data_IF_067089320574
#
_entry.id   IF_067089320574
#
_cell.length_a   1.000
_cell.length_b   1.000
_cell.length_c   1.000
_cell.angle_alpha   90.00
_cell.angle_beta   90.00
_cell.angle_gamma   90.00
#
_symmetry.space_group_name_H-M   'P 1'
#
loop_
_entity.id
_entity.type
_entity.pdbx_description
1 polymer ?
#
# COMPACT_ATOMS: atom_id res chain seq x y z
N UNK A 1 -28.63 -42.19 1.58
CA UNK A 1 -27.03 -42.36 1.30
C UNK A 1 -26.42 -41.09 2.12
N UNK A 2 -25.97 -41.22 3.02
CA UNK A 2 -25.07 -40.11 4.07
C UNK A 2 -23.83 -40.21 3.31
N UNK A 3 -23.43 -38.50 3.21
CA UNK A 3 -22.05 -38.69 3.25
C UNK A 3 -21.67 -37.52 3.87
N UNK A 4 -21.27 -37.62 5.19
CA UNK A 4 -20.18 -37.39 5.96
C UNK A 4 -19.80 -35.78 6.05
N UNK A 5 -19.79 -34.86 6.90
CA UNK A 5 -18.90 -33.63 7.06
C UNK A 5 -17.65 -34.37 7.48
N UNK A 6 -16.39 -33.53 7.34
CA UNK A 6 -15.03 -32.78 8.69
C UNK A 6 -14.87 -32.34 7.73
N UNK A 7 -13.42 -31.71 8.12
CA UNK A 7 -12.88 -30.33 8.06
C UNK A 7 -11.27 -29.62 7.19
N UNK A 8 -11.52 -28.45 6.90
CA UNK A 8 -10.21 -27.83 7.49
C UNK A 8 -8.69 -28.20 7.03
N UNK A 9 -8.25 -27.17 6.18
CA UNK A 9 -7.11 -26.82 6.54
C UNK A 9 -6.45 -25.38 5.67
N UNK A 10 -5.91 -24.65 6.28
CA UNK A 10 -5.45 -23.27 6.22
C UNK A 10 -3.99 -23.88 5.54
N UNK A 11 -3.66 -23.70 4.86
CA UNK A 11 -2.70 -23.89 4.20
C UNK A 11 -1.48 -22.29 4.60
N UNK A 12 -0.92 -22.78 5.86
CA UNK A 12 0.22 -21.67 6.28
C UNK A 12 1.01 -21.58 5.84
N UNK A 13 1.47 -21.17 4.67
CA UNK A 13 2.94 -20.48 3.89
C UNK A 13 4.53 -20.69 5.28
N UNK A 14 4.72 -21.56 5.29
CA UNK A 14 5.83 -21.98 5.55
C UNK A 14 6.99 -20.92 4.21
N UNK A 15 7.54 -20.26 5.67
CA UNK A 15 8.37 -19.33 4.37
C UNK A 15 10.16 -20.54 5.07
N UNK A 16 10.55 -20.45 4.20
CA UNK A 16 12.26 -21.19 3.89
C UNK A 16 12.73 -20.35 3.48
N UNK A 17 13.84 -19.63 3.89
CA UNK A 17 14.91 -18.86 3.54
C UNK A 17 15.57 -19.34 2.57
N UNK A 18 16.01 -18.35 1.62
CA UNK A 18 17.44 -18.50 0.51
C UNK A 18 18.54 -17.05 0.92
N UNK A 19 19.40 -17.26 1.30
CA UNK A 19 20.20 -15.90 1.23
C UNK A 19 21.06 -15.85 -0.32
N UNK A 20 20.46 -14.87 -0.87
CA UNK A 20 21.20 -14.81 -2.06
C UNK A 20 20.29 -13.90 -3.46
N UNK A 21 18.85 -14.29 -3.26
CA UNK A 21 18.09 -12.84 -3.96
C UNK A 21 17.99 -11.78 -3.15
N UNK A 22 18.14 -10.49 -4.30
CA UNK A 22 17.78 -9.36 -3.77
C UNK A 22 15.82 -9.64 -3.31
N UNK A 23 15.66 -9.51 -2.24
CA UNK A 23 14.15 -9.82 -1.80
C UNK A 23 13.21 -8.69 -2.43
N UNK A 24 12.74 -9.22 -3.15
CA UNK A 24 11.03 -8.38 -3.73
C UNK A 24 10.73 -7.87 -3.00
N UNK A 25 10.13 -6.30 -3.14
CA UNK A 25 9.37 -5.66 -2.63
C UNK A 25 7.72 -6.50 -2.71
N UNK A 26 7.00 -6.73 -1.75
CA UNK A 26 5.74 -7.25 -1.81
C UNK A 26 4.81 -6.42 -1.11
N UNK A 27 3.73 -6.92 -1.05
CA UNK A 27 2.15 -6.37 0.03
C UNK A 27 2.71 -7.06 1.55
N UNK A 28 3.62 -7.74 1.90
CA UNK A 28 3.69 -7.32 3.59
C UNK A 28 4.53 -6.32 3.62
N UNK A 29 5.33 -6.06 2.98
CA UNK A 29 6.43 -4.95 2.98
C UNK A 29 5.26 -3.72 2.95
N UNK A 30 4.03 -3.37 2.16
CA UNK A 30 3.65 -2.37 2.38
C UNK A 30 2.80 -2.66 4.18
N UNK A 31 1.86 -3.82 4.37
CA UNK A 31 1.01 -4.07 5.18
C UNK A 31 2.25 -3.58 6.51
N UNK A 32 3.55 -3.80 6.61
CA UNK A 32 4.65 -3.42 7.01
C UNK A 32 5.04 -1.95 7.44
N UNK A 33 4.75 -1.10 6.42
CA UNK A 33 5.71 -0.24 6.40
C UNK A 33 4.32 0.99 7.07
N UNK A 34 2.86 0.47 6.39
CA UNK A 34 1.64 1.44 6.45
C UNK A 34 1.33 1.56 8.19
N UNK A 35 1.61 0.31 8.48
CA UNK A 35 1.40 0.04 10.27
C UNK A 35 2.30 0.32 11.16
N UNK A 36 3.42 1.30 10.61
CA UNK A 36 4.40 1.57 11.31
C UNK A 36 3.85 2.99 11.59
N UNK A 37 2.95 3.43 10.57
CA UNK A 37 2.87 4.95 10.41
C UNK A 37 1.49 5.57 11.47
N UNK A 38 1.82 6.64 12.45
CA UNK A 38 1.05 6.75 13.15
C UNK A 38 -0.67 6.87 13.07
N UNK A 39 -1.27 6.30 14.09
CA UNK A 39 -3.09 5.73 13.65
C UNK A 39 -3.77 5.28 12.30
N UNK A 40 -2.60 4.64 11.60
CA UNK A 40 -2.69 3.61 10.96
C UNK A 40 -4.00 1.90 11.34
N UNK A 41 -4.76 2.34 10.56
CA UNK A 41 -5.62 0.86 10.86
C UNK A 41 -5.48 0.01 9.69
N UNK A 42 -5.34 -1.51 9.43
CA UNK A 42 -5.81 -2.07 7.88
C UNK A 42 -7.10 -2.76 8.55
N UNK A 43 -8.00 -2.39 7.10
CA UNK A 43 -9.32 -2.86 7.33
C UNK A 43 -9.83 -3.82 6.25
N UNK A 44 -10.73 -4.78 6.09
CA UNK A 44 -10.63 -5.01 4.99
C UNK A 44 -12.13 -4.31 3.70
N UNK A 45 -12.03 -4.16 2.87
CA UNK A 45 -13.23 -3.59 2.04
C UNK A 45 -13.07 -4.19 0.68
N UNK A 46 -14.44 -4.48 -0.07
CA UNK A 46 -14.21 -5.11 -1.63
C UNK A 46 -13.20 -6.67 -1.33
N UNK A 47 -13.37 -7.10 -0.57
CA UNK A 47 -12.30 -8.35 -0.58
C UNK A 47 -10.74 -8.34 -0.52
N UNK A 48 -10.89 -7.01 -0.36
CA UNK A 48 -9.01 -6.33 -0.28
C UNK A 48 -8.57 -5.63 0.77
N UNK A 49 -7.30 -5.92 0.82
CA UNK A 49 -6.65 -5.01 2.27
C UNK A 49 -6.67 -3.08 2.11
N UNK A 50 -7.37 -2.60 2.69
CA UNK A 50 -6.84 -1.41 2.61
C UNK A 50 -6.80 -0.62 4.10
N UNK A 51 -5.83 0.23 3.90
CA UNK A 51 -5.20 1.18 5.54
C UNK A 51 -6.02 2.84 5.82
N UNK A 52 -6.14 2.84 6.28
CA UNK A 52 -7.08 3.69 6.79
C UNK A 52 -6.25 4.78 8.08
N UNK A 53 -6.01 5.90 7.97
CA UNK A 53 -5.35 6.84 8.60
C UNK A 53 -6.40 7.67 9.71
N UNK A 54 -6.44 7.69 10.84
CA UNK A 54 -7.81 8.33 11.76
C UNK A 54 -9.15 8.18 11.08
N UNK A 55 -9.43 6.92 10.21
CA UNK A 55 -10.24 6.33 9.64
C UNK A 55 -10.28 7.00 7.80
N UNK A 56 -9.44 7.54 7.75
CA UNK A 56 -9.73 8.06 6.02
C UNK A 56 -8.75 6.70 5.74
N UNK A 57 -9.15 6.29 4.41
CA UNK A 57 -8.37 5.24 3.14
C UNK A 57 -6.72 6.16 2.94
N UNK A 58 -6.06 5.71 2.56
CA UNK A 58 -4.87 6.10 1.65
C UNK A 58 -4.14 4.80 1.09
N UNK A 59 -4.32 3.81 1.78
CA UNK A 59 -3.73 2.85 0.93
C UNK A 59 -4.80 1.58 0.23
N UNK A 60 -4.86 1.10 -1.19
CA UNK A 60 -5.55 -0.40 -1.25
C UNK A 60 -4.57 -1.42 -2.17
N UNK A 61 -4.91 -2.35 -1.79
CA UNK A 61 -3.49 -3.33 -2.42
C UNK A 61 -4.62 -4.38 -2.65
N UNK A 62 -4.62 -5.22 -4.41
CA UNK A 62 -5.68 -5.58 -5.03
C UNK A 62 -4.83 -6.93 -4.45
N UNK A 63 -6.00 -7.92 -5.24
CA UNK A 63 -6.01 -9.35 -4.80
C UNK A 63 -4.86 -9.80 -5.38
N UNK A 64 -4.62 -9.43 -6.55
CA UNK A 64 -3.12 -9.58 -7.54
C UNK A 64 -2.26 -9.73 -6.98
N UNK A 65 -2.03 -8.77 -6.07
CA UNK A 65 -0.66 -8.29 -4.85
C UNK A 65 0.59 -7.50 -6.15
N UNK A 66 -0.02 -7.57 -7.03
CA UNK A 66 0.61 -6.77 -8.40
C UNK A 66 1.43 -5.55 -7.94
N UNK A 67 0.41 -4.47 -7.56
CA UNK A 67 0.32 -2.93 -6.95
C UNK A 67 -0.27 -2.58 -6.36
N UNK A 68 -0.17 -1.76 -5.86
CA UNK A 68 -1.21 -0.97 -4.89
C UNK A 68 -1.27 0.67 -5.17
N UNK A 69 -2.94 1.35 -4.75
CA UNK A 69 -3.11 2.29 -4.94
C UNK A 69 -2.69 3.68 -4.11
N UNK A 70 -2.38 3.99 -4.38
CA UNK A 70 -2.04 5.85 -3.11
C UNK A 70 -3.10 7.18 -3.72
N UNK A 71 -2.90 7.95 -2.44
CA UNK A 71 -3.76 9.15 -2.64
C UNK A 71 -2.69 10.22 -3.19
N UNK A 72 -2.77 10.36 -4.61
CA UNK A 72 -1.69 11.38 -5.56
C UNK A 72 -2.94 12.62 -5.90
N UNK A 73 -2.73 14.02 -5.32
CA UNK A 73 -3.50 14.88 -6.07
C UNK A 73 -3.41 15.04 -7.57
N UNK A 74 -4.59 15.92 -8.55
CA UNK A 74 -4.90 15.60 -9.81
C UNK A 74 -3.86 16.35 -10.28
N UNK A 75 -3.10 17.16 -10.21
CA UNK A 75 -2.47 18.22 -10.54
C UNK A 75 -1.14 17.39 -10.59
N UNK A 76 -0.66 17.23 -9.65
CA UNK A 76 0.85 16.11 -9.56
C UNK A 76 0.65 15.31 -10.52
N UNK A 77 -0.26 14.73 -10.32
CA UNK A 77 -0.42 12.89 -10.63
C UNK A 77 0.28 12.81 -12.54
N UNK A 78 -0.56 13.87 -13.12
CA UNK A 78 -0.32 13.60 -14.92
C UNK A 78 1.11 13.98 -14.92
N UNK A 79 1.83 14.80 -14.21
CA UNK A 79 3.38 14.92 -14.12
C UNK A 79 3.99 13.52 -13.48
N UNK A 80 3.84 12.96 -12.76
CA UNK A 80 4.25 11.71 -12.30
C UNK A 80 3.79 10.70 -12.94
N UNK A 81 3.25 10.29 -13.50
CA UNK A 81 2.96 9.36 -14.77
C UNK A 81 4.15 9.77 -15.99
N UNK A 82 3.54 11.01 -16.10
CA UNK A 82 4.40 11.42 -17.40
C UNK A 82 6.36 11.13 -17.29
N UNK A 83 6.64 11.29 -16.10
CA UNK A 83 7.70 10.92 -15.83
C UNK A 83 8.25 9.84 -15.29
N UNK A 84 7.39 8.96 -14.92
CA UNK A 84 7.67 7.02 -14.15
C UNK A 84 6.54 6.65 -15.14
N UNK A 85 6.08 6.36 -16.46
CA UNK A 85 5.64 5.64 -16.68
C UNK A 85 5.04 4.40 -16.56
N UNK A 86 6.29 3.63 -16.59
CA UNK A 86 6.41 1.94 -15.74
C UNK A 86 5.86 2.03 -14.46
N UNK A 87 6.08 2.92 -13.42
CA UNK A 87 5.96 2.68 -12.22
C UNK A 87 4.36 3.44 -11.67
N UNK A 88 3.98 4.33 -11.61
CA UNK A 88 2.40 4.89 -12.07
C UNK A 88 1.59 4.77 -13.29
N UNK A 89 0.27 4.67 -12.75
CA UNK A 89 -0.46 4.54 -13.75
C UNK A 89 -2.00 5.12 -13.21
N UNK A 90 -2.70 5.09 -13.91
CA UNK A 90 -4.59 5.30 -13.76
C UNK A 90 -5.12 4.58 -14.60
N UNK A 91 -5.65 3.64 -13.82
CA UNK A 91 -7.30 3.04 -15.08
C UNK A 91 -8.14 4.49 -15.13
N UNK A 92 -8.88 4.25 -16.57
CA UNK A 92 -9.48 4.83 -17.28
C UNK A 92 -10.77 5.74 -16.07
N UNK A 93 -11.51 4.56 -15.53
CA UNK A 93 -12.66 4.72 -14.57
C UNK A 93 -12.04 5.07 -12.87
N UNK A 94 -10.65 5.86 -12.84
CA UNK A 94 -10.18 6.58 -11.71
C UNK A 94 -9.43 7.74 -12.46
N UNK A 95 -9.78 8.13 -13.47
CA UNK A 95 -9.06 9.30 -14.22
C UNK A 95 -9.53 10.57 -13.39
N UNK A 96 -10.83 10.42 -12.89
CA UNK A 96 -11.81 11.64 -12.07
C UNK A 96 -11.28 11.81 -10.73
N UNK A 97 -10.56 10.84 -9.85
CA UNK A 97 -10.27 10.37 -8.70
C UNK A 97 -8.87 11.22 -8.22
N UNK A 98 -8.77 11.11 -7.00
CA UNK A 98 -7.46 11.37 -6.87
C UNK A 98 -6.30 10.51 -6.12
N UNK A 99 -6.57 9.35 -6.80
CA UNK A 99 -5.50 8.08 -6.78
C UNK A 99 -4.76 8.22 -7.91
N UNK A 100 -3.59 7.56 -7.54
CA UNK A 100 -2.93 6.82 -9.03
C UNK A 100 -2.11 5.04 -8.19
N UNK A 101 -1.91 4.57 -9.12
CA UNK A 101 -1.73 2.99 -9.19
C UNK A 101 0.29 3.38 -9.62
N UNK A 102 0.30 2.07 -8.21
CA UNK A 102 2.05 1.72 -8.22
C UNK A 102 2.63 0.22 -8.66
N UNK A 103 3.38 0.23 -9.34
CA UNK A 103 3.67 -1.54 -9.66
C UNK A 103 5.18 -1.41 -8.96
N UNK A 104 4.43 -2.50 -7.92
CA UNK A 104 5.55 -3.07 -7.19
C UNK A 104 7.09 -3.65 -7.86
N UNK A 105 6.83 -4.34 -8.83
CA UNK A 105 7.92 -5.04 -9.41
C UNK A 105 8.67 -3.68 -9.90
N UNK A 106 8.19 -2.46 -10.38
CA UNK A 106 8.97 -1.22 -10.23
C UNK A 106 9.53 -0.58 -9.37
N UNK A 107 9.51 -0.78 -8.38
CA UNK A 107 10.04 0.12 -7.16
C UNK A 107 11.37 -0.49 -6.82
N UNK A 108 12.24 0.30 -6.66
CA UNK A 108 14.02 0.23 -6.87
C UNK A 108 14.12 -0.38 -5.30
N UNK A 109 13.59 0.06 -4.31
CA UNK A 109 13.67 -0.32 -2.78
C UNK A 109 12.71 -0.16 -1.94
N UNK A 110 13.19 -0.38 -0.10
CA UNK A 110 11.63 -0.46 0.53
C UNK A 110 12.18 1.45 1.09
N UNK A 111 12.84 2.00 0.87
CA UNK A 111 12.74 3.41 0.75
C UNK A 111 11.87 4.45 0.01
N UNK A 112 11.87 4.07 -1.24
CA UNK A 112 11.02 4.43 -1.85
C UNK A 112 9.61 4.01 -1.93
N UNK A 113 8.89 2.94 -1.31
CA UNK A 113 7.69 2.29 -1.01
C UNK A 113 7.80 3.14 0.03
N UNK A 114 8.55 3.26 1.40
CA UNK A 114 8.35 4.05 2.22
C UNK A 114 8.01 5.34 1.93
N UNK A 115 8.38 6.22 0.93
CA UNK A 115 8.36 7.58 0.88
C UNK A 115 6.56 7.66 0.15
N UNK A 116 6.37 6.71 -0.86
CA UNK A 116 5.32 6.76 -1.88
C UNK A 116 4.00 6.84 -0.37
N UNK A 117 4.47 5.64 0.31
CA UNK A 117 3.40 5.44 1.61
C UNK A 117 3.24 6.37 2.64
N UNK A 118 4.30 7.19 3.01
CA UNK A 118 4.56 8.53 3.79
C UNK A 118 3.59 9.55 2.80
N UNK A 119 3.76 10.09 1.81
CA UNK A 119 3.05 10.95 1.71
C UNK A 119 1.53 10.74 0.72
N UNK A 120 1.38 9.41 0.63
CA UNK A 120 -0.63 9.27 0.41
C UNK A 120 -0.71 9.14 1.69
N UNK A 121 -0.24 9.40 3.06
CA UNK A 121 -0.38 8.97 4.33
C UNK A 121 -0.76 10.46 5.20
N UNK A 122 0.19 11.70 4.67
CA UNK A 122 -0.19 13.09 4.88
C UNK A 122 -1.15 13.46 4.24
N UNK A 123 -1.39 13.07 2.74
CA UNK A 123 -2.72 13.36 2.19
C UNK A 123 -4.19 13.24 3.33
N UNK A 124 -4.04 12.11 3.78
CA UNK A 124 -5.10 11.22 4.98
C UNK A 124 -5.11 12.17 6.47
N UNK A 125 -4.05 12.11 6.65
CA UNK A 125 -3.76 12.03 8.04
C UNK A 125 -4.08 13.98 8.52
N UNK A 126 -4.58 13.81 9.91
CA UNK A 126 -5.00 14.78 10.40
C UNK A 126 -4.18 15.79 11.01
N UNK A 127 -4.02 17.19 10.69
CA UNK A 127 -2.86 18.26 11.13
C UNK A 127 -2.40 17.92 12.44
N UNK A 128 -2.86 17.77 13.54
CA UNK A 128 -2.05 17.13 14.06
C UNK A 128 -1.38 15.63 14.65
N UNK A 129 -1.31 15.05 13.34
CA UNK A 129 -0.75 13.92 12.75
C UNK A 129 0.78 13.94 12.28
N UNK A 130 0.39 15.38 11.13
CA UNK A 130 1.29 15.77 10.25
C UNK A 130 2.58 15.92 11.30
N UNK A 131 2.08 17.76 12.43
CA UNK A 131 2.87 17.84 13.57
C UNK A 131 3.57 17.18 13.97
N UNK A 132 3.21 16.05 15.03
CA UNK A 132 4.07 15.39 15.48
C UNK A 132 4.77 14.04 14.60
N UNK A 133 4.97 13.99 13.67
CA UNK A 133 5.51 13.52 12.29
C UNK A 133 6.69 13.94 12.12
N UNK A 134 6.51 15.42 12.15
CA UNK A 134 7.55 16.15 11.48
C UNK A 134 8.63 16.47 12.62
N UNK A 135 7.83 16.51 14.12
CA UNK A 135 8.81 16.30 15.12
C UNK A 135 9.99 15.50 15.53
N UNK A 136 9.02 14.35 15.25
CA UNK A 136 9.52 12.97 15.25
C UNK A 136 10.82 12.93 14.26
N UNK A 137 10.62 13.59 12.92
CA UNK A 137 11.80 13.21 11.58
C UNK A 137 12.79 14.43 11.84
N UNK A 138 12.37 15.88 13.17
CA UNK A 138 13.15 16.31 13.00
C UNK A 138 14.25 16.27 14.59
N UNK A 139 14.60 14.89 15.24
CA UNK A 139 15.10 14.87 16.08
C UNK A 139 15.93 13.30 16.45
#
# INVERSE_FOLDING_TARGET
MPADSVPGEAVRARGSGYPGAVARIDAEDIRRIALSLPETEEKEAWSMPTFRVAGKMYITVPDDETSFAVRCPRHERTELIAAEPEKFWVPPHEAGSAWVRVRLAALEDLEELRDILVDSWKQAAPERLLDAFHDRASG
#
